data_IF_120930867456
#
_entry.id   IF_120930867456
#
_cell.length_a   1.000
_cell.length_b   1.000
_cell.length_c   1.000
_cell.angle_alpha   90.00
_cell.angle_beta   90.00
_cell.angle_gamma   90.00
#
_symmetry.space_group_name_H-M   'P 1'
#
loop_
_entity.id
_entity.type
_entity.pdbx_description
1 polymer ?
#
# COMPACT_ATOMS: atom_id res chain seq x y z
N UNK A 1 -25.34 10.15 3.75
CA UNK A 1 -25.21 12.11 3.75
C UNK A 1 -23.60 11.82 3.64
N UNK A 2 -23.01 12.83 2.34
CA UNK A 2 -21.70 12.62 2.52
C UNK A 2 -21.04 13.82 3.26
N UNK A 3 -20.22 13.20 4.30
CA UNK A 3 -19.56 14.13 5.49
C UNK A 3 -19.17 15.52 5.58
N UNK A 4 -18.69 15.52 3.83
CA UNK A 4 -17.90 17.18 3.40
C UNK A 4 -19.40 18.02 3.09
N UNK A 5 -20.70 17.70 3.06
CA UNK A 5 -22.21 18.69 3.50
C UNK A 5 -22.16 18.98 4.33
N UNK A 6 -21.81 18.24 5.66
CA UNK A 6 -21.94 18.50 6.87
C UNK A 6 -21.10 19.30 7.22
N UNK A 7 -19.52 19.64 7.23
CA UNK A 7 -18.45 20.29 7.59
C UNK A 7 -18.46 21.36 6.52
N UNK A 8 -18.91 21.81 5.21
CA UNK A 8 -19.39 22.97 4.71
C UNK A 8 -19.98 23.93 5.50
N UNK A 9 -21.34 23.35 6.59
CA UNK A 9 -21.98 24.17 7.25
C UNK A 9 -21.39 24.46 8.67
N UNK A 10 -20.41 23.51 8.98
CA UNK A 10 -19.53 24.07 10.03
C UNK A 10 -18.19 25.06 9.41
N UNK A 11 -18.02 25.11 8.97
CA UNK A 11 -17.47 26.19 8.29
C UNK A 11 -18.07 27.69 7.97
N UNK A 12 -18.80 27.47 7.68
CA UNK A 12 -19.42 28.39 7.49
C UNK A 12 -20.24 29.22 8.39
N UNK A 13 -20.65 28.38 9.32
CA UNK A 13 -20.92 28.84 10.58
C UNK A 13 -20.15 29.52 11.59
N UNK A 14 -18.64 28.99 11.79
CA UNK A 14 -17.71 29.31 12.37
C UNK A 14 -17.37 30.76 11.68
N UNK A 15 -17.48 31.26 10.12
CA UNK A 15 -16.66 31.62 9.40
C UNK A 15 -17.81 32.95 10.08
N UNK A 16 -19.26 33.37 9.71
CA UNK A 16 -20.26 34.19 10.15
C UNK A 16 -20.24 34.53 11.58
N UNK A 17 -19.50 33.41 12.84
CA UNK A 17 -19.45 33.83 14.03
C UNK A 17 -18.38 34.90 14.13
N UNK A 18 -17.30 34.77 13.14
CA UNK A 18 -15.81 35.29 13.05
C UNK A 18 -16.05 36.56 12.65
N UNK A 19 -17.33 36.84 11.81
CA UNK A 19 -17.54 38.40 10.79
C UNK A 19 -18.56 38.95 11.78
N UNK A 20 -18.65 38.73 12.87
CA UNK A 20 -19.58 38.81 13.63
C UNK A 20 -21.25 38.98 13.44
N UNK A 21 -21.44 38.47 12.46
CA UNK A 21 -23.02 38.30 12.21
C UNK A 21 -24.04 37.44 12.69
N UNK A 22 -23.27 36.97 13.89
CA UNK A 22 -24.30 36.14 14.86
C UNK A 22 -25.58 35.41 14.13
N UNK A 23 -24.54 34.42 13.98
CA UNK A 23 -26.00 33.32 12.86
C UNK A 23 -26.40 32.18 14.08
N UNK A 24 -27.59 31.77 13.77
CA UNK A 24 -28.56 31.25 14.74
C UNK A 24 -28.85 29.93 13.42
N UNK A 25 -30.17 29.28 14.34
CA UNK A 25 -30.26 27.94 13.66
C UNK A 25 -31.38 27.94 12.44
N UNK A 26 -32.15 29.57 12.58
CA UNK A 26 -32.86 29.30 11.22
C UNK A 26 -31.83 30.36 10.29
N UNK A 27 -30.87 30.87 10.55
CA UNK A 27 -30.26 31.80 9.42
C UNK A 27 -28.85 30.33 9.03
N UNK A 28 -28.87 29.34 9.29
CA UNK A 28 -28.00 28.19 9.01
C UNK A 28 -29.31 26.92 8.33
N UNK A 29 -29.73 27.04 8.70
CA UNK A 29 -31.47 26.21 7.64
C UNK A 29 -31.62 26.71 6.32
N UNK A 30 -31.55 27.82 6.58
CA UNK A 30 -31.73 28.36 5.21
C UNK A 30 -30.53 28.76 4.14
N UNK A 31 -29.42 28.66 4.58
CA UNK A 31 -28.91 29.04 3.55
C UNK A 31 -28.20 27.18 3.18
N UNK A 32 -28.33 26.18 3.88
CA UNK A 32 -28.25 24.81 3.41
C UNK A 32 -29.19 24.34 3.05
N UNK A 33 -30.75 24.51 3.28
CA UNK A 33 -31.63 24.39 2.80
C UNK A 33 -32.16 22.98 3.32
N UNK A 34 -32.03 23.42 5.17
CA UNK A 34 -32.14 22.09 6.20
C UNK A 34 -33.27 22.04 7.07
N UNK A 35 -34.09 21.59 7.85
CA UNK A 35 -34.34 21.78 8.81
C UNK A 35 -33.91 22.70 10.08
N UNK A 36 -34.93 23.12 10.46
CA UNK A 36 -34.17 24.37 11.88
C UNK A 36 -33.38 22.88 12.77
N UNK A 37 -34.70 21.98 13.02
CA UNK A 37 -34.19 21.23 13.73
C UNK A 37 -32.67 20.60 13.36
N UNK A 38 -32.70 20.22 12.35
CA UNK A 38 -30.97 19.63 11.87
C UNK A 38 -30.23 20.92 12.04
N UNK A 39 -30.51 22.21 11.55
CA UNK A 39 -29.38 23.02 12.16
C UNK A 39 -29.16 23.63 13.38
N UNK A 40 -30.30 22.90 14.33
CA UNK A 40 -29.84 23.37 15.93
C UNK A 40 -28.81 22.11 16.29
N UNK A 41 -29.14 20.99 16.10
CA UNK A 41 -28.28 19.88 15.98
C UNK A 41 -26.89 19.82 15.52
N UNK A 42 -26.60 20.31 14.50
CA UNK A 42 -25.08 21.02 13.94
C UNK A 42 -24.61 22.23 14.90
N UNK A 43 -25.17 22.72 15.34
CA UNK A 43 -24.94 23.98 16.25
C UNK A 43 -24.86 23.28 17.66
N UNK A 44 -25.12 22.45 18.48
CA UNK A 44 -24.93 21.89 19.55
C UNK A 44 -23.63 20.81 19.47
N UNK A 45 -23.93 19.99 17.91
CA UNK A 45 -22.62 19.19 17.94
C UNK A 45 -20.79 20.38 17.89
N UNK A 46 -21.32 21.67 16.98
CA UNK A 46 -20.18 22.00 16.84
C UNK A 46 -20.09 22.71 18.29
N UNK A 47 -20.60 23.35 19.01
CA UNK A 47 -20.20 23.57 20.75
C UNK A 47 -19.79 22.24 21.34
N UNK A 48 -20.53 21.52 21.43
CA UNK A 48 -20.84 20.23 22.78
C UNK A 48 -19.68 19.53 22.14
N UNK A 49 -19.51 19.26 20.69
CA UNK A 49 -18.43 18.01 20.26
C UNK A 49 -16.99 18.51 20.14
N UNK A 50 -17.35 19.86 18.70
CA UNK A 50 -16.00 20.03 18.70
C UNK A 50 -15.72 21.41 19.43
N UNK A 51 -16.05 21.83 20.66
CA UNK A 51 -15.44 22.44 21.40
C UNK A 51 -15.23 24.37 21.38
N UNK A 52 -15.83 24.19 20.08
CA UNK A 52 -16.38 25.49 19.64
C UNK A 52 -16.99 26.33 21.06
N UNK A 53 -16.77 27.60 21.54
CA UNK A 53 -16.86 28.58 22.64
C UNK A 53 -17.81 29.11 22.39
N UNK A 54 -19.29 28.60 21.99
CA UNK A 54 -20.02 29.84 21.27
C UNK A 54 -20.79 29.93 22.28
N UNK A 55 -21.76 31.32 22.44
CA UNK A 55 -23.02 31.47 23.78
C UNK A 55 -23.82 32.25 22.94
N UNK A 56 -25.23 31.56 22.83
CA UNK A 56 -26.47 32.57 22.47
C UNK A 56 -26.80 33.71 22.79
N UNK A 57 -26.44 34.64 22.32
CA UNK A 57 -27.04 36.31 23.04
C UNK A 57 -28.43 36.77 22.51
N UNK A 58 -29.75 36.82 23.36
CA UNK A 58 -30.45 37.01 22.81
C UNK A 58 -30.85 38.30 22.45
N UNK A 59 -29.95 39.80 23.19
CA UNK A 59 -30.11 40.57 22.62
C UNK A 59 -29.49 41.01 20.93
N UNK A 60 -29.01 39.89 20.52
CA UNK A 60 -28.21 39.61 18.91
C UNK A 60 -28.99 38.74 18.52
N UNK A 61 -30.02 37.68 18.94
CA UNK A 61 -30.81 36.84 18.46
C UNK A 61 -29.73 35.86 17.73
N UNK A 62 -28.36 35.60 18.08
CA UNK A 62 -27.88 34.76 17.42
C UNK A 62 -26.16 33.98 18.54
N UNK A 63 -25.70 33.68 17.88
CA UNK A 63 -24.47 32.89 18.88
C UNK A 63 -23.49 34.05 18.22
N UNK A 64 -22.57 34.18 19.21
CA UNK A 64 -21.62 34.74 19.67
C UNK A 64 -20.02 33.65 20.20
N UNK A 65 -18.71 33.94 19.61
CA UNK A 65 -17.46 33.61 20.07
C UNK A 65 -16.53 34.45 21.15
N UNK A 66 -16.69 34.08 22.39
CA UNK A 66 -15.76 34.82 23.21
C UNK A 66 -14.37 34.51 22.68
N UNK A 67 -13.86 33.50 21.83
CA UNK A 67 -12.33 33.04 21.62
C UNK A 67 -12.10 33.28 20.13
N UNK A 68 -11.92 34.29 19.62
CA UNK A 68 -12.15 34.78 18.30
C UNK A 68 -10.92 33.78 17.47
N UNK A 69 -10.06 33.26 18.45
CA UNK A 69 -8.93 32.76 17.69
C UNK A 69 -9.08 31.15 17.48
N UNK A 70 -10.52 30.85 18.06
CA UNK A 70 -10.61 29.13 18.27
C UNK A 70 -10.80 29.46 16.16
N UNK A 71 -10.11 27.63 16.12
CA UNK A 71 -10.67 27.76 14.40
C UNK A 71 -11.39 25.68 14.38
N UNK A 72 -11.87 25.63 13.56
CA UNK A 72 -12.42 23.95 13.34
C UNK A 72 -11.10 23.44 13.21
N UNK A 73 -10.79 21.98 13.53
CA UNK A 73 -9.98 21.12 13.10
C UNK A 73 -9.56 21.36 11.60
N UNK A 74 -8.72 21.57 10.97
CA UNK A 74 -8.43 21.75 9.80
C UNK A 74 -8.59 20.33 8.99
N UNK A 75 -8.59 18.68 9.35
CA UNK A 75 -9.00 17.90 9.10
C UNK A 75 -10.37 17.20 9.90
N UNK A 76 -10.79 16.74 9.38
CA UNK A 76 -12.41 16.17 9.64
C UNK A 76 -12.29 14.54 9.90
N UNK A 77 -12.24 13.83 10.30
CA UNK A 77 -12.32 12.84 10.40
C UNK A 77 -13.36 11.88 11.07
N UNK A 78 -14.16 10.96 10.43
CA UNK A 78 -15.17 10.44 11.15
C UNK A 78 -14.01 8.65 11.88
N UNK A 79 -14.46 8.46 12.70
CA UNK A 79 -14.14 7.10 13.86
C UNK A 79 -13.17 6.54 12.76
N UNK A 80 -13.65 5.61 11.89
CA UNK A 80 -13.66 4.67 10.77
C UNK A 80 -12.16 5.38 10.12
N UNK A 81 -12.37 6.57 9.75
CA UNK A 81 -11.42 7.35 8.92
C UNK A 81 -10.05 7.33 9.71
N UNK A 82 -9.75 7.52 10.77
CA UNK A 82 -8.92 7.58 11.82
C UNK A 82 -8.58 5.99 12.14
N UNK A 83 -9.27 4.99 12.24
CA UNK A 83 -8.64 3.33 12.56
C UNK A 83 -8.14 3.19 10.88
N UNK A 84 -8.65 3.69 9.76
CA UNK A 84 -7.85 3.27 8.67
C UNK A 84 -6.57 3.93 8.17
N UNK A 85 -6.30 5.38 9.11
CA UNK A 85 -5.24 5.85 8.88
C UNK A 85 -4.12 5.02 9.81
N UNK A 86 -4.75 4.94 11.04
CA UNK A 86 -3.54 4.31 12.05
C UNK A 86 -3.67 2.74 11.54
N UNK A 87 -3.85 1.94 10.67
CA UNK A 87 -4.23 1.39 10.16
C UNK A 87 -2.74 1.32 9.00
N UNK A 88 -3.35 1.96 8.14
CA UNK A 88 -2.37 2.33 7.07
C UNK A 88 -1.06 3.09 7.21
N UNK A 89 -0.82 3.66 8.80
CA UNK A 89 0.78 3.95 9.03
C UNK A 89 1.17 2.51 9.82
N UNK A 90 0.81 1.73 10.23
CA UNK A 90 1.42 0.41 10.50
C UNK A 90 1.58 -0.45 9.31
N UNK A 91 0.66 -0.15 8.32
CA UNK A 91 1.19 -1.23 7.17
C UNK A 91 2.36 -0.44 6.79
N UNK A 92 2.70 0.52 7.07
CA UNK A 92 3.84 1.41 6.11
C UNK A 92 4.97 1.17 7.11
N UNK A 93 4.80 0.62 8.26
CA UNK A 93 5.85 0.56 9.26
C UNK A 93 6.83 -0.60 8.24
N UNK A 94 6.69 -1.49 7.27
CA UNK A 94 7.58 -2.06 6.31
C UNK A 94 8.10 -1.23 5.24
N UNK A 95 8.14 -0.12 5.28
CA UNK A 95 8.61 1.30 4.39
C UNK A 95 10.00 1.17 4.50
N UNK A 96 11.25 1.36 3.54
CA UNK A 96 12.59 1.58 4.48
C UNK A 96 12.88 2.62 4.89
N UNK A 97 12.27 4.03 4.97
CA UNK A 97 12.46 5.09 4.92
C UNK A 97 11.70 5.79 6.35
N UNK A 98 12.98 5.95 7.21
CA UNK A 98 12.84 6.13 8.47
C UNK A 98 12.00 7.97 8.55
N UNK A 99 12.71 8.86 7.46
CA UNK A 99 12.11 9.84 7.80
C UNK A 99 10.98 10.08 7.28
N UNK A 100 10.68 9.26 5.99
CA UNK A 100 9.13 9.08 6.04
C UNK A 100 8.19 8.84 6.97
N UNK A 101 8.74 7.79 7.80
CA UNK A 101 7.76 6.89 9.28
C UNK A 101 7.86 8.09 9.76
N UNK A 102 8.87 8.62 10.28
CA UNK A 102 8.51 9.97 11.45
C UNK A 102 7.65 11.20 10.85
N UNK A 103 7.86 11.41 9.42
CA UNK A 103 7.11 12.78 9.62
C UNK A 103 5.56 12.08 9.00
N UNK A 104 5.04 10.79 8.85
CA UNK A 104 3.79 10.01 8.53
C UNK A 104 3.48 10.23 10.39
N UNK A 105 4.51 9.74 11.39
CA UNK A 105 3.45 9.75 12.50
C UNK A 105 3.53 10.84 13.34
N UNK A 106 4.44 11.75 12.92
CA UNK A 106 4.34 13.62 13.45
C UNK A 106 2.51 13.95 12.72
N UNK A 107 2.41 13.69 11.25
CA UNK A 107 1.16 14.06 11.05
C UNK A 107 -0.08 13.64 11.39
N UNK A 108 0.02 12.03 11.59
CA UNK A 108 -0.36 11.43 12.35
C UNK A 108 -1.14 12.00 13.77
N UNK A 109 0.05 12.08 14.53
CA UNK A 109 -0.60 13.22 16.08
C UNK A 109 -1.11 14.16 15.95
N UNK A 110 -0.64 15.11 15.02
CA UNK A 110 -0.89 16.51 15.01
C UNK A 110 -2.82 16.44 14.52
N UNK A 111 -2.66 15.34 13.46
CA UNK A 111 -4.43 15.11 12.97
C UNK A 111 -4.71 14.66 14.33
N UNK A 112 -4.70 13.58 15.39
CA UNK A 112 -5.20 12.49 16.08
C UNK A 112 -5.07 14.22 17.28
N UNK A 113 -4.44 14.60 17.63
CA UNK A 113 -4.81 16.24 18.72
C UNK A 113 -5.54 16.92 18.14
N UNK A 114 -5.53 17.35 17.16
CA UNK A 114 -6.87 18.11 16.59
C UNK A 114 -8.20 17.39 16.71
N UNK A 115 -8.14 16.41 16.72
CA UNK A 115 -9.60 15.49 17.04
C UNK A 115 -10.15 15.32 18.49
N UNK A 116 -11.31 16.54 18.47
CA UNK A 116 -11.31 16.29 20.04
C UNK A 116 -12.35 15.41 20.56
N UNK A 117 -12.85 14.56 19.42
CA UNK A 117 -13.26 12.71 19.91
C UNK A 117 -12.64 11.76 19.98
N UNK A 118 -11.70 11.87 19.48
CA UNK A 118 -10.40 11.00 19.79
C UNK A 118 -9.83 10.27 20.84
N UNK A 119 -10.92 9.16 21.31
CA UNK A 119 -10.42 8.22 22.66
C UNK A 119 -9.33 7.23 22.67
N UNK A 120 -8.81 7.70 21.70
CA UNK A 120 -7.74 6.23 21.12
C UNK A 120 -6.30 7.10 20.98
N UNK A 121 -5.44 6.47 21.54
CA UNK A 121 -3.89 6.54 21.44
C UNK A 121 -3.17 5.78 20.32
N UNK A 122 -2.84 6.83 19.59
CA UNK A 122 -2.27 5.30 18.15
C UNK A 122 -0.59 4.85 18.91
N UNK A 123 -0.19 5.23 19.43
CA UNK A 123 0.64 4.37 19.98
C UNK A 123 0.43 2.94 20.66
N UNK A 124 -0.97 3.20 21.22
CA UNK A 124 -1.94 1.63 22.25
C UNK A 124 -2.46 0.92 20.97
N UNK A 125 -3.00 1.68 19.81
CA UNK A 125 -3.20 0.99 19.12
C UNK A 125 -2.91 0.43 18.18
N UNK A 126 -1.14 1.10 17.37
CA UNK A 126 -0.26 1.00 16.89
C UNK A 126 0.32 -0.45 17.57
N UNK A 127 0.60 -0.49 19.16
CA UNK A 127 1.12 -1.62 19.38
C UNK A 127 0.75 -3.01 19.41
N UNK A 128 -1.00 -3.29 19.10
CA UNK A 128 -1.97 -4.30 19.38
C UNK A 128 -1.84 -4.43 17.18
N UNK A 129 -1.40 -3.71 16.50
CA UNK A 129 -1.20 -3.91 14.68
C UNK A 129 0.31 -4.08 14.85
N UNK A 130 0.33 -5.39 14.04
CA UNK A 130 2.10 -5.60 13.70
C UNK A 130 2.18 -6.18 12.34
N UNK A 131 3.09 -6.14 11.28
CA UNK A 131 3.27 -6.50 10.16
C UNK A 131 4.40 -7.34 10.46
N UNK A 132 4.56 -9.06 10.24
CA UNK A 132 5.23 -9.77 10.50
C UNK A 132 6.28 -10.20 9.27
N UNK A 133 7.02 -10.03 8.36
CA UNK A 133 8.10 -10.64 7.40
C UNK A 133 9.05 -11.14 7.62
N UNK A 134 9.31 -12.13 6.52
CA UNK A 134 9.77 -13.78 7.11
C UNK A 134 10.75 -13.95 5.86
N UNK A 135 11.84 -13.92 6.07
CA UNK A 135 13.16 -14.34 4.91
C UNK A 135 12.97 -13.04 3.65
N UNK A 136 12.96 -11.77 4.57
CA UNK A 136 12.83 -10.36 3.10
C UNK A 136 14.65 -9.81 3.71
N UNK A 137 14.65 -9.39 2.62
CA UNK A 137 15.74 -8.55 2.02
C UNK A 137 15.93 -6.68 2.64
N UNK A 138 16.71 -6.63 3.78
CA UNK A 138 16.44 -5.43 3.80
C UNK A 138 17.31 -3.92 2.92
N UNK A 139 16.63 -3.36 2.76
CA UNK A 139 16.89 -1.90 1.57
C UNK A 139 17.03 -0.87 2.58
N UNK A 140 18.36 0.00 2.13
CA UNK A 140 19.12 1.21 2.53
C UNK A 140 17.79 2.13 2.56
N UNK A 141 17.60 3.19 3.44
CA UNK A 141 16.77 4.14 3.69
C UNK A 141 16.98 5.19 2.13
N UNK A 142 18.52 5.49 2.44
CA UNK A 142 18.87 6.27 1.27
C UNK A 142 18.57 5.87 -0.21
N UNK A 143 19.03 4.50 -0.42
CA UNK A 143 18.39 3.99 -1.67
C UNK A 143 17.13 3.85 -1.99
N UNK A 144 16.29 3.62 -0.81
CA UNK A 144 14.93 3.40 -1.47
C UNK A 144 14.31 5.45 -1.19
N UNK A 145 14.91 5.94 -0.73
CA UNK A 145 14.17 7.55 -0.61
C UNK A 145 14.66 8.14 -2.15
N UNK A 146 16.07 7.92 -2.56
CA UNK A 146 16.29 8.34 -3.87
C UNK A 146 15.49 7.63 -4.73
N UNK A 147 14.91 6.34 -5.01
CA UNK A 147 14.60 5.20 -5.88
C UNK A 147 13.04 6.37 -5.95
N UNK A 148 12.36 6.31 -5.09
CA UNK A 148 11.30 7.19 -4.79
C UNK A 148 11.21 8.64 -5.52
N UNK A 149 11.58 9.40 -4.68
CA UNK A 149 12.21 10.53 -5.17
C UNK A 149 12.11 10.47 -6.67
N UNK A 150 13.18 10.00 -7.54
CA UNK A 150 13.29 9.90 -8.87
C UNK A 150 11.68 8.80 -9.36
N UNK A 151 10.78 8.29 -9.14
CA UNK A 151 10.29 7.61 -9.63
C UNK A 151 9.06 8.71 -9.71
N UNK A 152 8.86 9.81 -8.28
CA UNK A 152 8.12 10.96 -8.23
C UNK A 152 7.92 11.87 -9.32
N UNK A 153 9.43 11.97 -9.49
CA UNK A 153 10.27 13.27 -10.73
C UNK A 153 10.24 12.52 -11.93
N UNK A 154 9.82 11.44 -12.49
CA UNK A 154 9.85 10.73 -13.65
C UNK A 154 11.26 11.11 -13.92
N UNK A 155 12.34 11.04 -13.02
CA UNK A 155 13.74 11.18 -13.63
C UNK A 155 14.78 9.95 -13.31
N UNK A 156 15.08 9.54 -14.31
CA UNK A 156 16.68 8.73 -14.89
C UNK A 156 17.86 8.55 -13.40
N UNK A 157 17.89 7.32 -12.81
CA UNK A 157 19.18 7.44 -11.69
C UNK A 157 20.14 6.33 -12.22
N UNK A 158 21.32 6.66 -12.06
CA UNK A 158 22.46 5.66 -11.84
C UNK A 158 22.93 4.68 -10.93
N UNK A 159 22.67 3.48 -10.85
CA UNK A 159 22.76 2.17 -10.06
C UNK A 159 24.14 1.36 -10.21
N UNK A 160 24.43 1.46 -8.58
CA UNK A 160 25.49 -0.06 -9.19
C UNK A 160 24.56 -1.17 -8.45
N UNK A 161 24.64 -2.09 -9.36
CA UNK A 161 23.66 -3.16 -8.95
C UNK A 161 24.47 -4.54 -8.74
N UNK A 162 24.29 -5.11 -7.78
CA UNK A 162 24.84 -6.27 -7.38
C UNK A 162 23.69 -7.40 -7.84
N UNK A 163 24.64 -8.46 -8.73
CA UNK A 163 23.95 -9.68 -9.68
C UNK A 163 24.38 -10.98 -8.82
N UNK A 164 23.66 -11.49 -8.12
CA UNK A 164 24.21 -12.46 -7.00
C UNK A 164 24.44 -13.95 -7.94
N UNK A 165 23.77 -13.86 -8.57
CA UNK A 165 23.59 -15.28 -9.80
C UNK A 165 24.93 -15.22 -10.47
N UNK A 166 25.37 -13.87 -10.77
CA UNK A 166 26.83 -13.78 -11.83
C UNK A 166 27.82 -13.21 -10.58
N UNK A 167 27.67 -13.18 -9.41
CA UNK A 167 28.20 -12.74 -8.41
C UNK A 167 29.19 -11.65 -9.21
N UNK A 168 28.16 -10.66 -9.82
CA UNK A 168 29.05 -9.41 -10.46
C UNK A 168 28.59 -7.96 -9.86
N UNK A 169 29.03 -7.29 -9.85
CA UNK A 169 28.74 -5.52 -9.84
C UNK A 169 28.45 -4.66 -11.59
N UNK A 170 27.32 -3.89 -11.55
CA UNK A 170 27.45 -3.42 -12.92
C UNK A 170 26.74 -2.08 -12.89
N UNK A 171 26.99 -1.15 -13.51
CA UNK A 171 26.36 0.18 -13.38
C UNK A 171 25.31 0.27 -14.23
N UNK A 172 24.00 0.69 -14.16
CA UNK A 172 23.09 0.73 -14.65
C UNK A 172 22.21 2.06 -14.89
N UNK A 173 22.15 2.66 -15.86
CA UNK A 173 20.93 3.89 -16.10
C UNK A 173 19.61 3.23 -16.08
N UNK A 174 18.81 3.60 -15.14
CA UNK A 174 17.59 3.27 -15.06
C UNK A 174 16.42 4.49 -14.88
N UNK A 175 15.74 4.23 -15.86
CA UNK A 175 14.09 5.42 -15.37
C UNK A 175 12.91 4.31 -14.41
N UNK A 176 12.87 4.79 -13.41
CA UNK A 176 12.15 4.35 -12.68
C UNK A 176 10.57 4.49 -13.06
N UNK A 177 9.75 3.32 -12.67
CA UNK A 177 8.59 3.39 -13.04
C UNK A 177 7.76 2.67 -12.37
N UNK A 178 7.91 2.02 -11.52
CA UNK A 178 6.87 1.22 -10.38
C UNK A 178 7.21 0.62 -9.43
N UNK A 179 6.95 1.13 -8.04
CA UNK A 179 7.95 0.56 -6.77
C UNK A 179 6.85 -0.73 -6.16
N UNK A 180 7.33 -1.74 -6.36
CA UNK A 180 6.54 -2.81 -5.43
C UNK A 180 7.41 -3.37 -4.59
N UNK A 181 6.32 -3.90 -3.65
CA UNK A 181 6.81 -4.81 -2.18
C UNK A 181 6.30 -6.42 -2.81
N UNK A 182 7.30 -6.75 -2.56
CA UNK A 182 7.11 -8.16 -2.54
C UNK A 182 7.74 -9.63 -1.86
N UNK A 183 6.91 -10.29 -1.03
CA UNK A 183 7.43 -10.80 0.20
C UNK A 183 7.97 -10.06 1.03
N UNK A 184 7.95 -9.14 1.67
CA UNK A 184 8.63 -7.68 2.47
C UNK A 184 9.70 -7.23 2.10
N UNK A 185 10.64 -7.65 0.48
CA UNK A 185 11.23 -7.55 -0.08
C UNK A 185 11.08 -5.73 -1.05
N UNK A 186 11.44 -4.77 -1.37
CA UNK A 186 11.16 -4.05 -1.90
C UNK A 186 12.24 -4.02 -3.28
N UNK A 187 11.64 -3.86 -4.72
CA UNK A 187 11.70 -3.87 -6.01
C UNK A 187 11.61 -1.99 -6.59
N UNK A 188 11.90 -2.20 -7.75
CA UNK A 188 11.77 -1.02 -8.59
C UNK A 188 11.56 -2.04 -10.20
N UNK A 189 10.72 -1.82 -10.86
CA UNK A 189 10.21 -2.29 -12.14
C UNK A 189 10.84 -0.73 -12.70
N UNK A 190 12.12 -0.69 -13.59
CA UNK A 190 12.33 0.07 -14.37
C UNK A 190 12.81 -0.24 -15.81
N UNK A 191 12.56 0.90 -16.61
CA UNK A 191 13.20 0.26 -18.15
C UNK A 191 14.80 0.42 -18.11
N UNK A 192 15.89 -0.26 -17.95
CA UNK A 192 16.97 -0.06 -17.96
C UNK A 192 17.64 -0.05 -19.68
N UNK A 193 18.50 1.60 -19.83
CA UNK A 193 18.91 1.36 -21.04
C UNK A 193 19.91 0.32 -21.86
N UNK A 194 20.83 -0.18 -20.74
CA UNK A 194 22.04 -1.03 -21.35
C UNK A 194 21.04 -2.33 -22.43
N UNK A 195 19.68 -2.45 -21.62
CA UNK A 195 18.95 -3.74 -22.02
C UNK A 195 17.91 -3.35 -23.07
N UNK A 196 17.39 -1.98 -23.39
CA UNK A 196 16.41 -1.38 -23.85
C UNK A 196 14.94 -2.15 -23.47
N UNK A 197 14.96 -3.08 -22.06
CA UNK A 197 13.50 -3.34 -21.87
C UNK A 197 13.42 -2.87 -20.36
N UNK A 198 11.86 -3.21 -20.02
CA UNK A 198 11.39 -3.10 -18.94
C UNK A 198 12.21 -4.58 -18.12
N UNK A 199 12.54 -4.09 -16.71
CA UNK A 199 13.70 -4.55 -15.50
C UNK A 199 12.92 -4.75 -14.03
N UNK A 200 12.94 -5.58 -13.76
CA UNK A 200 12.87 -5.76 -11.89
C UNK A 200 13.86 -5.65 -11.23
N UNK A 201 14.50 -4.42 -10.76
CA UNK A 201 15.29 -4.83 -9.49
C UNK A 201 15.64 -4.49 -7.95
N UNK A 202 16.03 -5.40 -7.21
CA UNK A 202 15.64 -5.36 -6.04
C UNK A 202 16.79 -4.53 -5.35
N UNK A 203 15.72 -3.54 -4.62
CA UNK A 203 16.69 -3.24 -3.63
C UNK A 203 17.59 -2.55 -3.13
N UNK A 204 17.48 -3.84 -2.32
CA UNK A 204 18.56 -4.39 -1.23
C UNK A 204 19.82 -4.74 -1.89
N UNK A 205 20.29 -4.67 -3.43
CA UNK A 205 21.04 -5.32 -4.33
C UNK A 205 21.84 -3.65 -4.60
N UNK A 206 20.90 -2.63 -4.41
CA UNK A 206 21.89 -1.34 -4.83
C UNK A 206 22.43 -0.93 -4.01
N UNK A 207 23.99 -0.84 -4.42
CA UNK A 207 25.28 -0.33 -3.32
C UNK A 207 25.28 1.21 -3.87
N UNK A 208 24.96 1.44 -4.88
CA UNK A 208 25.01 2.83 -4.86
C UNK A 208 23.62 3.71 -5.80
N UNK A 209 23.76 4.51 -5.87
CA UNK A 209 22.74 5.14 -6.15
C UNK A 209 22.95 7.02 -6.78
N UNK A 210 23.05 7.59 -7.68
CA UNK A 210 22.50 9.01 -8.10
C UNK A 210 22.03 9.37 -9.35
N UNK A 211 22.10 11.05 -9.43
CA UNK A 211 21.26 11.08 -10.35
C UNK A 211 21.47 10.87 -12.16
N UNK A 212 21.61 11.08 -13.09
CA UNK A 212 21.52 10.27 -14.85
C UNK A 212 20.96 11.20 -15.23
N UNK A 213 22.23 11.74 -16.11
CA UNK A 213 21.51 12.67 -17.19
C UNK A 213 21.41 11.82 -18.35
N UNK A 214 21.58 10.45 -18.69
CA UNK A 214 20.84 9.89 -18.96
C UNK A 214 19.54 10.07 -20.20
N UNK A 215 19.50 10.52 -21.09
CA UNK A 215 17.77 10.14 -21.71
C UNK A 215 17.24 8.77 -22.15
N UNK A 216 16.53 8.86 -21.42
CA UNK A 216 15.88 7.78 -21.41
C UNK A 216 14.11 7.67 -22.08
N UNK A 217 14.27 7.28 -22.98
CA UNK A 217 12.58 7.44 -23.88
C UNK A 217 12.03 5.76 -23.67
N UNK A 218 11.23 5.99 -23.13
CA UNK A 218 10.10 4.94 -22.68
C UNK A 218 8.74 4.87 -24.08
N UNK A 219 8.37 3.74 -24.34
CA UNK A 219 7.27 3.65 -25.44
C UNK A 219 6.42 3.21 -24.59
N UNK A 220 6.80 2.68 -23.27
CA UNK A 220 5.39 1.92 -22.49
C UNK A 220 4.76 2.78 -22.13
N UNK A 221 3.16 2.55 -21.91
CA UNK A 221 2.44 3.46 -21.22
C UNK A 221 2.58 2.86 -19.81
N UNK A 222 2.18 3.49 -18.84
CA UNK A 222 1.43 2.98 -17.29
C UNK A 222 0.80 2.06 -17.77
N UNK A 223 -0.27 1.57 -18.47
CA UNK A 223 -0.70 0.13 -18.58
C UNK A 223 0.05 -0.45 -18.78
N UNK A 224 1.25 -0.60 -19.87
CA UNK A 224 1.75 -1.97 -20.04
C UNK A 224 2.79 -2.24 -18.96
N UNK A 225 3.54 -1.41 -18.07
CA UNK A 225 3.99 -1.19 -16.88
C UNK A 225 3.13 -2.36 -15.83
N UNK A 226 1.90 -1.58 -15.93
CA UNK A 226 0.95 -2.73 -14.87
C UNK A 226 0.95 -3.70 -15.36
N UNK A 227 0.61 -4.65 -16.70
CA UNK A 227 0.54 -5.43 -17.38
C UNK A 227 1.94 -6.11 -17.19
N UNK A 228 3.30 -5.85 -17.49
CA UNK A 228 4.07 -6.07 -16.98
C UNK A 228 4.00 -7.08 -15.46
N UNK A 229 3.90 -6.21 -14.66
CA UNK A 229 3.67 -6.81 -13.13
C UNK A 229 2.78 -8.03 -13.09
N UNK A 230 1.37 -7.64 -13.42
CA UNK A 230 0.43 -8.73 -13.42
C UNK A 230 0.72 -10.30 -14.27
N UNK A 231 1.50 -9.97 -15.30
CA UNK A 231 1.67 -11.10 -16.63
C UNK A 231 1.49 -12.53 -15.68
N UNK A 232 2.32 -12.29 -14.79
CA UNK A 232 3.08 -13.46 -13.80
C UNK A 232 3.02 -13.99 -12.30
N UNK A 233 2.67 -15.44 -12.15
CA UNK A 233 3.26 -15.54 -10.90
C UNK A 233 4.53 -14.98 -10.61
N UNK A 234 4.36 -14.66 -9.18
CA UNK A 234 5.75 -13.74 -9.10
C UNK A 234 6.35 -12.57 -9.52
N UNK A 235 7.78 -12.54 -9.14
CA UNK A 235 8.57 -11.33 -9.90
C UNK A 235 9.39 -11.53 -10.79
N UNK A 236 9.56 -13.00 -11.83
CA UNK A 236 10.19 -13.13 -12.24
C UNK A 236 9.52 -12.80 -13.85
N UNK A 237 9.67 -12.01 -14.62
CA UNK A 237 9.45 -11.77 -15.99
C UNK A 237 9.71 -12.51 -17.30
N UNK A 238 8.74 -13.04 -18.32
CA UNK A 238 9.48 -13.61 -19.51
C UNK A 238 8.72 -13.44 -20.52
N UNK A 239 9.12 -13.19 -21.65
CA UNK A 239 8.50 -13.18 -22.93
C UNK A 239 6.66 -13.56 -23.22
N UNK A 240 6.72 -14.86 -22.27
CA UNK A 240 5.55 -15.79 -22.66
C UNK A 240 5.25 -16.20 -21.96
N UNK A 241 4.06 -16.62 -20.96
CA UNK A 241 3.62 -17.23 -19.82
C UNK A 241 2.75 -18.67 -20.61
N UNK A 242 3.39 -19.33 -19.01
CA UNK A 242 2.58 -21.28 -19.49
C UNK A 242 1.98 -21.57 -18.58
N UNK A 243 1.46 -22.39 -18.85
CA UNK A 243 -0.14 -22.70 -17.51
C UNK A 243 0.62 -23.87 -16.93
N UNK A 244 1.07 -23.44 -15.56
CA UNK A 244 1.97 -25.15 -14.84
C UNK A 244 0.49 -25.16 -14.22
N UNK A 245 -0.18 -26.73 -13.75
CA UNK A 245 -1.04 -27.24 -12.82
C UNK A 245 -0.03 -27.70 -12.26
N UNK A 246 -0.63 -27.59 -10.82
CA UNK A 246 -0.39 -28.34 -9.46
C UNK A 246 -1.27 -29.22 -9.03
N UNK A 247 -0.96 -30.28 -8.46
CA UNK A 247 -2.37 -30.96 -7.50
C UNK A 247 -1.87 -31.34 -5.96
N UNK A 248 -2.48 -30.84 -5.28
CA UNK A 248 -2.57 -30.65 -3.76
C UNK A 248 -2.93 -31.37 -3.29
N UNK A 249 -2.61 -32.32 -1.84
CA UNK A 249 -3.22 -33.71 -1.57
C UNK A 249 -4.02 -33.17 -0.78
N UNK A 250 -5.47 -34.28 -0.40
CA UNK A 250 -6.39 -33.75 -0.02
C UNK A 250 -6.39 -33.13 1.70
N UNK A 251 -5.16 -33.29 2.32
CA UNK A 251 -4.60 -33.09 3.60
C UNK A 251 -4.63 -31.28 3.37
N UNK A 252 -4.09 -31.07 2.59
CA UNK A 252 -3.88 -29.12 2.36
C UNK A 252 -5.03 -28.59 1.44
N UNK A 253 -5.74 -29.09 0.95
CA UNK A 253 -6.13 -29.10 -0.25
C UNK A 253 -7.14 -27.77 0.10
N UNK A 254 -7.78 -27.83 1.45
CA UNK A 254 -8.61 -26.18 1.96
C UNK A 254 -7.81 -25.08 2.45
N UNK A 255 -6.54 -25.68 2.84
CA UNK A 255 -5.64 -24.11 2.78
C UNK A 255 -5.30 -23.82 2.11
N UNK A 256 -5.05 -24.51 0.97
CA UNK A 256 -4.70 -23.66 -0.69
C UNK A 256 -5.63 -22.65 -1.07
N UNK A 257 -7.27 -23.78 -1.19
CA UNK A 257 -8.41 -22.97 -1.34
C UNK A 257 -8.21 -21.98 -0.99
N UNK A 258 -8.24 -21.95 0.07
CA UNK A 258 -7.93 -20.16 0.33
C UNK A 258 -7.39 -19.05 -0.50
N UNK A 259 -5.92 -19.53 -0.50
CA UNK A 259 -4.84 -18.85 -1.00
C UNK A 259 -4.98 -18.04 -2.58
N UNK A 260 -5.11 -16.98 -2.50
CA UNK A 260 -4.70 -16.32 -3.86
C UNK A 260 -3.10 -16.22 -4.58
N UNK A 261 -3.24 -17.23 -5.57
CA UNK A 261 -1.59 -17.40 -6.05
C UNK A 261 -1.58 -16.31 -7.04
N UNK A 262 -2.31 -16.16 -8.15
CA UNK A 262 -3.11 -15.01 -9.27
C UNK A 262 -4.16 -15.16 -9.66
N UNK A 263 -4.14 -13.87 -9.95
CA UNK A 263 -5.44 -13.64 -10.19
C UNK A 263 -6.74 -14.06 -11.33
N UNK A 264 -5.24 -14.40 -12.54
CA UNK A 264 -6.19 -15.90 -13.84
C UNK A 264 -5.67 -17.33 -13.44
N UNK A 265 -6.27 -17.52 -11.92
CA UNK A 265 -5.84 -18.46 -11.34
C UNK A 265 -7.05 -19.86 -11.70
N UNK A 266 -6.84 -21.08 -11.89
CA UNK A 266 -8.25 -21.72 -12.13
C UNK A 266 -7.78 -23.01 -10.98
N UNK A 267 -8.86 -22.85 -9.82
CA UNK A 267 -9.05 -23.91 -9.03
C UNK A 267 -9.70 -24.51 -8.52
N UNK A 268 -9.87 -26.24 -8.43
CA UNK A 268 -11.09 -27.04 -8.08
C UNK A 268 -10.88 -27.77 -7.33
N UNK A 269 -11.31 -29.12 -6.36
CA UNK A 269 -10.96 -30.30 -6.19
C UNK A 269 -11.56 -31.23 -6.93
N UNK A 270 -10.84 -32.08 -7.05
CA UNK A 270 -11.37 -33.48 -7.55
C UNK A 270 -11.92 -34.49 -6.81
N UNK A 271 -12.61 -35.43 -7.37
CA UNK A 271 -13.22 -36.45 -7.00
C UNK A 271 -12.11 -37.42 -5.58
N UNK A 272 -11.15 -36.94 -5.67
CA UNK A 272 -10.26 -37.52 -4.69
C UNK A 272 -10.47 -36.76 -3.68
N UNK A 273 -10.77 -35.53 -3.47
CA UNK A 273 -10.49 -34.77 -2.54
C UNK A 273 -9.01 -33.57 -2.89
N UNK A 274 -8.61 -33.68 -3.75
CA UNK A 274 -7.23 -33.26 -3.88
C UNK A 274 -7.74 -31.88 -4.37
N UNK A 275 -6.72 -30.81 -4.62
CA UNK A 275 -6.76 -29.53 -5.17
C UNK A 275 -6.08 -29.13 -6.30
N UNK A 276 -6.89 -29.27 -7.38
CA UNK A 276 -6.11 -28.79 -8.55
C UNK A 276 -6.19 -27.55 -9.03
N UNK A 277 -4.10 -26.25 -9.12
CA UNK A 277 -4.59 -25.65 -9.16
C UNK A 277 -3.72 -24.83 -10.38
N UNK A 278 -4.33 -24.42 -11.37
CA UNK A 278 -3.67 -23.90 -12.40
C UNK A 278 -3.16 -22.37 -12.41
N UNK A 279 -1.89 -21.86 -12.51
CA UNK A 279 -1.74 -20.81 -12.62
C UNK A 279 -0.31 -20.47 -13.86
N UNK A 280 -0.54 -19.28 -14.49
CA UNK A 280 -0.12 -18.32 -15.46
C UNK A 280 1.84 -18.34 -14.45
N UNK A 281 2.98 -18.65 -15.59
CA UNK A 281 4.32 -18.56 -15.03
C UNK A 281 5.21 -18.23 -16.31
N UNK A 282 5.79 -17.45 -16.20
CA UNK A 282 6.44 -17.13 -16.83
C UNK A 282 8.19 -17.77 -16.88
N UNK A 283 8.35 -17.69 -15.63
CA UNK A 283 9.41 -18.49 -15.17
C UNK A 283 9.28 -19.57 -14.14
N UNK A 284 9.95 -21.19 -14.15
CA UNK A 284 9.93 -21.78 -13.09
C UNK A 284 10.83 -21.20 -12.17
N UNK A 285 11.81 -20.54 -11.98
CA UNK A 285 12.22 -20.44 -10.84
C UNK A 285 11.32 -20.18 -9.70
N UNK A 286 10.60 -19.32 -9.55
CA UNK A 286 9.90 -18.96 -8.15
C UNK A 286 8.82 -20.16 -7.97
N UNK A 287 8.32 -20.72 -9.06
CA UNK A 287 6.75 -21.65 -8.44
C UNK A 287 7.44 -22.88 -8.10
N UNK A 288 9.10 -23.02 -8.78
CA UNK A 288 9.60 -24.17 -8.11
C UNK A 288 9.68 -24.38 -6.60
N UNK A 289 10.40 -22.92 -6.11
CA UNK A 289 10.70 -22.94 -4.60
C UNK A 289 9.05 -22.80 -4.06
N UNK A 290 8.10 -22.64 -4.34
CA UNK A 290 6.65 -22.81 -3.54
C UNK A 290 6.27 -24.46 -3.73
N UNK A 291 6.73 -24.88 -4.80
CA UNK A 291 6.43 -26.70 -4.99
C UNK A 291 7.45 -27.04 -3.84
N UNK A 292 8.48 -26.76 -3.89
CA UNK A 292 9.53 -27.23 -2.92
C UNK A 292 9.42 -26.87 -1.66
N UNK A 293 8.60 -26.08 -1.14
CA UNK A 293 7.89 -25.68 0.35
C UNK A 293 7.03 -26.60 0.63
N UNK A 294 5.62 -26.66 0.00
CA UNK A 294 5.46 -27.94 -0.20
C UNK A 294 5.40 -29.62 -0.07
N UNK A 295 6.48 -29.70 -0.42
CA UNK A 295 7.08 -31.24 -0.49
C UNK A 295 6.78 -32.36 -0.84
N UNK A 296 6.08 -33.50 -0.05
CA UNK A 296 5.51 -34.42 -0.47
C UNK A 296 3.94 -34.26 -0.95
N UNK A 297 3.50 -32.63 -0.41
CA UNK A 297 2.44 -32.36 -0.34
C UNK A 297 1.74 -32.24 -2.17
N UNK A 298 2.47 -31.66 -3.17
CA UNK A 298 2.32 -31.30 -3.98
C UNK A 298 2.61 -31.84 -5.32
N UNK A 299 2.07 -32.08 -6.24
CA UNK A 299 2.68 -32.39 -7.75
C UNK A 299 2.65 -31.53 -8.70
N UNK A 300 3.59 -31.32 -9.40
CA UNK A 300 3.36 -30.90 -10.82
C UNK A 300 2.96 -31.66 -11.98
N UNK A 301 1.53 -31.52 -12.31
CA UNK A 301 1.18 -32.09 -13.09
C UNK A 301 1.27 -31.93 -15.00
N UNK A 302 1.07 -30.44 -15.01
CA UNK A 302 2.03 -29.94 -16.30
C UNK A 302 2.32 -28.40 -15.79
N UNK A 303 3.91 -28.31 -16.54
CA UNK A 303 4.23 -28.70 -18.10
C UNK A 303 4.96 -29.44 -17.74
N UNK A 304 5.86 -30.61 -18.65
CA UNK A 304 6.53 -32.09 -18.49
C UNK A 304 8.22 -30.97 -18.32
N UNK A 305 8.16 -29.89 -18.71
CA UNK A 305 9.75 -29.51 -17.90
C UNK A 305 9.68 -29.01 -16.64
N UNK A 306 9.00 -28.67 -16.12
CA UNK A 306 8.81 -28.16 -14.94
C UNK A 306 9.07 -29.29 -13.96
N UNK A 307 7.85 -30.58 -14.24
CA UNK A 307 7.90 -31.76 -13.62
C UNK A 307 9.32 -32.51 -13.56
N UNK A 308 10.31 -32.49 -14.69
CA UNK A 308 11.53 -32.72 -14.68
C UNK A 308 12.40 -31.94 -13.77
N UNK A 309 12.25 -30.47 -14.03
CA UNK A 309 13.16 -30.06 -12.92
C UNK A 309 13.26 -29.98 -11.45
N UNK A 310 12.01 -30.10 -11.28
CA UNK A 310 11.35 -30.68 -9.41
C UNK A 310 12.27 -31.91 -9.37
N UNK A 311 11.87 -33.07 -10.57
CA UNK A 311 12.36 -34.08 -9.84
C UNK A 311 14.30 -34.38 -9.76
N UNK A 312 15.02 -33.16 -10.50
CA UNK A 312 16.02 -33.00 -10.68
C UNK A 312 16.31 -32.73 -9.17
N UNK A 313 15.63 -31.73 -8.45
CA UNK A 313 15.86 -30.79 -7.48
C UNK A 313 15.87 -32.02 -6.37
N UNK A 314 14.52 -32.57 -6.20
CA UNK A 314 14.93 -33.84 -5.16
C UNK A 314 15.66 -34.46 -5.52
N UNK A 315 16.58 -35.26 -5.99
CA UNK A 315 17.29 -36.23 -6.34
C UNK A 315 18.69 -35.42 -5.74
N UNK A 316 18.77 -34.08 -5.96
CA UNK A 316 20.25 -33.52 -5.90
C UNK A 316 19.81 -33.18 -3.63
N UNK A 317 18.66 -32.99 -3.46
CA UNK A 317 18.66 -32.79 -2.19
C UNK A 317 18.18 -34.37 -1.39
N UNK A 318 18.24 -35.59 -2.32
CA UNK A 318 18.50 -36.49 -1.47
C UNK A 318 19.89 -36.73 -1.16
N UNK A 319 20.91 -36.53 -2.14
CA UNK A 319 22.34 -36.61 -2.17
C UNK A 319 22.66 -35.60 -0.62
N UNK A 320 22.37 -34.65 -0.38
CA UNK A 320 22.27 -33.76 0.88
C UNK A 320 22.33 -34.44 1.62
N UNK A 321 21.40 -35.62 2.11
CA UNK A 321 20.69 -36.02 3.46
C UNK A 321 20.81 -37.63 3.34
N UNK A 322 22.37 -37.36 2.63
CA UNK A 322 22.75 -38.75 2.95
C UNK A 322 23.88 -38.69 3.65
#
# INVERSE_FOLDING_TARGET
>A
MSSGIIFERYLWFQNEVKKNRHPNAKTLAERFEISVKTAQRNIDFIRDRLGMPIEYVAAMRGYVCPEPTWELPGVWLTEDELISLVLSYRLASAVPDAALKTSLRTFLNDVIARHATAKYDIDQLAEKISVKNVAYARTSDLVFHRVLEALLKGSPVRIEYYSPHQNRLSERDILPLHLLSYMGTWHIVAFCQVKNELRDFVLSRVRSISSSDATIVVNSSAAGVKDYIRRTFGIFHGKETKKVSLRFAKEIAPWIAEQHWHRDQDAFIDGEGSLCLTVPVADFREIKREILRYGAQVEVVSPKALRDDVKKEIEKMRKVYR
#
